data_IF_861681980076
#
_entry.id   IF_861681980076
#
_cell.length_a   1.000
_cell.length_b   1.000
_cell.length_c   1.000
_cell.angle_alpha   90.00
_cell.angle_beta   90.00
_cell.angle_gamma   90.00
#
_symmetry.space_group_name_H-M   'P 1'
#
loop_
_entity.id
_entity.type
_entity.pdbx_description
1 polymer ?
#
# COMPACT_ATOMS: atom_id res chain seq x y z
N UNK A 1 1.83 -59.08 5.35
CA UNK A 1 1.51 -57.88 5.42
C UNK A 1 0.48 -57.86 4.46
N UNK A 2 -1.04 -57.78 4.71
CA UNK A 2 -2.34 -57.88 3.81
C UNK A 2 -2.57 -56.23 3.44
N UNK A 3 -2.46 -56.32 2.23
CA UNK A 3 -3.51 -54.66 1.54
C UNK A 3 -4.22 -55.11 1.29
N UNK A 4 -5.35 -54.25 1.59
CA UNK A 4 -6.84 -54.37 1.24
C UNK A 4 -6.94 -53.05 0.13
N UNK A 5 -7.37 -52.97 -0.70
CA UNK A 5 -7.92 -52.41 -1.54
C UNK A 5 -9.64 -52.14 -1.32
N UNK A 6 -9.83 -51.03 -1.51
CA UNK A 6 -11.17 -50.52 -1.02
C UNK A 6 -11.82 -49.32 -2.64
N UNK A 7 -12.31 -50.09 -3.42
CA UNK A 7 -13.00 -49.05 -4.69
C UNK A 7 -14.93 -49.37 -4.28
N UNK A 8 -14.90 -47.93 -4.54
CA UNK A 8 -16.28 -47.82 -4.36
C UNK A 8 -16.74 -46.55 -5.47
N UNK A 9 -17.71 -47.46 -6.27
CA UNK A 9 -18.37 -46.99 -7.10
C UNK A 9 -19.35 -46.18 -6.65
N UNK A 10 -19.73 -45.13 -7.11
CA UNK A 10 -20.73 -44.17 -7.13
C UNK A 10 -21.59 -43.83 -8.02
N UNK A 11 -22.59 -44.45 -8.47
CA UNK A 11 -23.50 -43.89 -9.55
C UNK A 11 -24.81 -43.03 -9.46
N UNK A 12 -23.84 -41.97 -10.48
CA UNK A 12 -24.89 -40.45 -10.50
C UNK A 12 -26.40 -40.92 -11.39
N UNK A 13 -27.63 -40.22 -10.77
CA UNK A 13 -28.85 -40.61 -11.63
C UNK A 13 -29.32 -39.02 -12.18
N UNK A 14 -29.24 -38.65 -12.97
CA UNK A 14 -29.53 -37.25 -13.79
C UNK A 14 -31.20 -37.31 -13.56
N UNK A 15 -31.62 -36.14 -13.51
CA UNK A 15 -32.83 -35.82 -13.68
C UNK A 15 -33.02 -33.60 -13.96
N UNK A 16 -33.36 -33.44 -15.04
CA UNK A 16 -33.24 -32.16 -15.67
C UNK A 16 -34.43 -31.27 -15.03
N UNK A 17 -34.76 -30.33 -14.82
CA UNK A 17 -35.68 -29.14 -15.28
C UNK A 17 -35.17 -27.84 -15.14
N UNK A 18 -35.37 -27.48 -16.32
CA UNK A 18 -35.05 -25.89 -16.87
C UNK A 18 -36.10 -24.70 -16.63
N UNK A 19 -35.62 -23.72 -16.25
CA UNK A 19 -36.57 -22.62 -16.14
C UNK A 19 -35.42 -21.40 -16.46
N UNK A 20 -35.51 -21.32 -17.64
CA UNK A 20 -35.00 -19.67 -18.73
C UNK A 20 -35.86 -18.64 -18.28
N UNK A 21 -34.83 -17.28 -17.85
CA UNK A 21 -35.80 -16.13 -17.52
C UNK A 21 -34.54 -15.22 -18.34
N UNK A 22 -35.46 -14.32 -19.87
CA UNK A 22 -34.46 -13.85 -20.25
C UNK A 22 -34.68 -12.39 -19.42
N UNK A 23 -33.81 -11.45 -19.50
CA UNK A 23 -33.77 -9.93 -19.29
C UNK A 23 -32.85 -9.28 -20.43
N UNK A 24 -33.36 -8.70 -21.00
CA UNK A 24 -33.13 -7.56 -22.14
C UNK A 24 -33.31 -6.73 -21.53
N UNK A 25 -31.70 -5.78 -21.83
CA UNK A 25 -31.55 -4.49 -21.64
C UNK A 25 -30.41 -3.50 -21.80
N UNK A 26 -30.58 -3.39 -23.33
CA UNK A 26 -29.67 -2.27 -23.96
C UNK A 26 -30.69 -1.64 -24.75
N UNK A 27 -30.12 -0.17 -24.77
CA UNK A 27 -30.30 1.40 -25.31
C UNK A 27 -30.41 2.02 -24.11
N UNK A 28 -30.04 3.32 -24.51
CA UNK A 28 -29.12 4.31 -25.50
C UNK A 28 -27.95 4.73 -24.80
N UNK A 29 -27.10 5.26 -26.12
CA UNK A 29 -26.25 6.52 -26.34
C UNK A 29 -26.08 7.19 -27.58
N UNK A 30 -26.59 8.01 -26.82
CA UNK A 30 -26.52 9.45 -28.43
C UNK A 30 -25.09 9.71 -28.74
N UNK A 31 -24.86 9.47 -30.05
CA UNK A 31 -24.08 10.22 -30.49
C UNK A 31 -24.09 11.67 -30.91
N UNK A 32 -23.40 12.69 -30.73
CA UNK A 32 -23.35 14.04 -30.97
C UNK A 32 -22.22 14.32 -31.83
N UNK A 33 -21.78 14.74 -32.99
CA UNK A 33 -20.95 15.36 -33.67
C UNK A 33 -21.19 16.48 -34.41
N UNK A 34 -19.82 17.26 -34.73
CA UNK A 34 -19.68 18.21 -35.51
C UNK A 34 -19.54 20.04 -34.72
N UNK A 35 -18.61 20.69 -34.84
CA UNK A 35 -18.68 22.06 -35.61
C UNK A 35 -17.43 22.02 -35.78
N UNK A 36 -17.10 23.05 -36.94
CA UNK A 36 -16.00 23.58 -37.45
C UNK A 36 -15.77 25.22 -37.14
N UNK A 37 -14.17 25.61 -37.87
CA UNK A 37 -14.27 27.19 -37.79
C UNK A 37 -12.97 27.35 -36.60
N UNK A 38 -11.94 27.82 -36.62
CA UNK A 38 -11.27 28.54 -37.82
C UNK A 38 -11.12 30.01 -37.85
N UNK A 39 -9.38 30.44 -37.10
CA UNK A 39 -9.22 31.73 -37.07
C UNK A 39 -7.37 31.77 -37.16
N UNK A 40 -7.52 32.57 -38.07
CA UNK A 40 -6.00 33.11 -38.44
C UNK A 40 -5.79 33.58 -37.81
N UNK A 41 -4.82 34.12 -36.56
CA UNK A 41 -4.04 35.31 -36.18
C UNK A 41 -2.45 36.09 -36.32
N UNK A 42 -2.52 37.09 -36.75
CA UNK A 42 -0.85 37.64 -37.01
C UNK A 42 -0.35 37.70 -36.07
N UNK A 43 1.08 37.27 -36.23
CA UNK A 43 2.06 37.10 -35.12
C UNK A 43 2.87 38.49 -35.49
N UNK A 44 2.49 39.26 -34.53
CA UNK A 44 3.48 40.91 -34.00
C UNK A 44 4.66 40.52 -33.38
N UNK A 45 5.84 40.84 -33.66
CA UNK A 45 6.99 40.95 -33.09
C UNK A 45 7.06 41.46 -32.55
N UNK A 46 6.95 41.88 -30.52
CA UNK A 46 7.46 42.47 -29.78
C UNK A 46 8.64 41.83 -29.26
N UNK A 47 9.54 42.53 -29.48
CA UNK A 47 11.16 42.33 -28.70
C UNK A 47 10.61 42.55 -27.30
N UNK A 48 10.47 41.54 -26.06
CA UNK A 48 10.71 42.09 -25.17
C UNK A 48 12.10 42.05 -24.24
N UNK A 49 12.16 43.38 -23.91
CA UNK A 49 13.58 43.86 -22.97
C UNK A 49 13.29 42.82 -21.72
N UNK A 50 13.59 42.04 -20.99
CA UNK A 50 13.51 41.41 -20.16
C UNK A 50 14.51 41.63 -19.51
N UNK A 51 13.96 42.91 -17.96
CA UNK A 51 14.31 43.40 -17.01
C UNK A 51 14.28 42.47 -15.82
N UNK A 52 15.45 41.72 -15.40
CA UNK A 52 15.81 40.49 -14.40
C UNK A 52 15.99 41.89 -13.24
N UNK A 53 14.68 41.77 -12.54
CA UNK A 53 15.02 42.52 -11.42
C UNK A 53 14.58 41.89 -10.66
N UNK A 54 15.41 41.56 -9.68
CA UNK A 54 15.68 40.46 -8.08
C UNK A 54 14.40 40.52 -7.29
N UNK A 55 13.26 41.67 -7.11
CA UNK A 55 12.39 41.43 -6.57
C UNK A 55 11.09 40.73 -7.48
N UNK A 56 11.27 40.38 -8.63
CA UNK A 56 10.45 39.37 -9.17
C UNK A 56 10.59 38.05 -8.83
N UNK A 57 11.94 37.32 -8.73
CA UNK A 57 12.02 36.33 -8.47
C UNK A 57 12.03 35.99 -7.32
N UNK A 58 11.64 36.78 -6.06
CA UNK A 58 11.39 37.09 -4.96
C UNK A 58 9.85 36.10 -4.33
N UNK A 59 8.71 36.95 -5.66
CA UNK A 59 7.48 36.66 -5.51
C UNK A 59 7.22 35.36 -6.09
N UNK A 60 7.71 35.03 -7.28
CA UNK A 60 7.64 33.88 -7.76
C UNK A 60 7.75 32.65 -7.32
N UNK A 61 9.02 32.51 -5.92
CA UNK A 61 9.30 31.57 -5.24
C UNK A 61 8.21 30.91 -3.98
N UNK A 62 8.13 32.71 -3.90
CA UNK A 62 6.51 32.33 -2.53
C UNK A 62 5.78 31.83 -2.96
N UNK A 63 5.23 31.96 -4.41
CA UNK A 63 3.62 31.18 -4.82
C UNK A 63 3.98 29.78 -5.13
N UNK A 64 5.20 29.91 -5.32
CA UNK A 64 5.84 28.27 -5.89
C UNK A 64 5.08 27.28 -4.27
N UNK A 65 6.16 27.61 -3.65
CA UNK A 65 6.07 27.39 -1.83
C UNK A 65 5.10 27.22 -1.71
N UNK A 66 3.81 27.97 -1.89
CA UNK A 66 2.48 28.13 -1.06
C UNK A 66 1.78 27.10 -1.89
N UNK A 67 2.03 27.38 -3.28
CA UNK A 67 1.42 26.18 -4.16
C UNK A 67 1.42 24.48 -3.63
N UNK A 68 2.84 24.21 -3.64
CA UNK A 68 3.26 22.97 -3.13
C UNK A 68 3.09 22.54 -1.46
N UNK A 69 2.90 23.62 -0.40
CA UNK A 69 2.54 23.47 0.44
C UNK A 69 0.70 23.00 0.83
N UNK A 70 -0.01 23.85 -0.06
CA UNK A 70 -1.34 23.21 -0.22
C UNK A 70 -1.85 21.91 -0.71
N UNK A 71 -0.52 21.34 -1.53
CA UNK A 71 -0.88 20.58 -2.24
C UNK A 71 -0.36 18.83 -0.85
N UNK A 72 0.99 19.47 -0.52
CA UNK A 72 0.85 18.20 0.22
C UNK A 72 0.06 17.67 1.21
N UNK A 73 -0.78 19.05 1.76
CA UNK A 73 -1.72 19.14 3.09
C UNK A 73 -2.46 18.29 1.98
N UNK A 74 -3.41 18.30 1.03
CA UNK A 74 -4.40 17.69 0.34
C UNK A 74 -4.31 16.06 -0.07
N UNK A 75 -2.69 15.50 -0.05
CA UNK A 75 -2.37 14.21 0.30
C UNK A 75 -2.58 13.62 2.18
N UNK A 76 -2.43 14.20 2.25
CA UNK A 76 -1.77 14.15 4.18
C UNK A 76 -3.64 14.08 4.81
N UNK A 77 -4.22 14.91 4.50
CA UNK A 77 -5.58 15.14 4.48
C UNK A 77 -6.79 13.95 3.97
N UNK A 78 -6.27 13.27 2.86
CA UNK A 78 -6.85 12.48 2.29
C UNK A 78 -6.59 11.18 2.76
N UNK A 79 -5.44 11.26 3.08
CA UNK A 79 -4.81 10.01 3.90
C UNK A 79 -5.33 9.62 5.68
N UNK A 80 -5.53 10.54 5.98
CA UNK A 80 -5.82 11.08 7.50
C UNK A 80 -7.78 10.84 7.18
N UNK A 81 -8.10 11.18 6.21
CA UNK A 81 -9.73 10.36 6.37
C UNK A 81 -9.96 9.19 6.11
N UNK A 82 -8.74 8.41 5.41
CA UNK A 82 -9.03 7.44 4.99
C UNK A 82 -8.84 6.58 6.39
N UNK A 83 -7.81 6.95 7.22
CA UNK A 83 -7.63 6.84 8.44
C UNK A 83 -8.62 6.63 9.52
N UNK A 84 -9.66 7.49 9.41
CA UNK A 84 -10.76 7.95 10.21
C UNK A 84 -11.65 6.64 9.84
N UNK A 85 -11.57 5.87 8.64
CA UNK A 85 -12.79 4.89 8.26
C UNK A 85 -12.47 3.48 8.42
N UNK A 86 -11.30 3.37 8.99
CA UNK A 86 -10.53 2.25 10.10
C UNK A 86 -10.17 2.21 11.33
N UNK A 87 -11.04 2.59 12.57
CA UNK A 87 -10.56 2.96 13.82
C UNK A 87 -10.28 1.78 14.21
N UNK A 88 -10.38 0.80 13.86
CA UNK A 88 -10.29 -0.69 14.34
C UNK A 88 -8.60 -0.95 13.96
N UNK A 89 -7.89 -0.51 12.99
CA UNK A 89 -6.56 -0.43 12.50
C UNK A 89 -6.09 0.76 13.19
N UNK A 90 -4.65 0.41 13.75
CA UNK A 90 -3.97 1.22 14.14
C UNK A 90 -3.38 2.29 13.16
N UNK A 91 -3.46 3.13 12.81
CA UNK A 91 -2.77 4.67 11.87
C UNK A 91 -1.18 4.60 12.04
N UNK A 92 -0.50 4.75 11.17
CA UNK A 92 0.94 5.08 11.02
C UNK A 92 1.20 6.19 10.00
N UNK A 93 1.61 6.98 10.42
CA UNK A 93 2.43 8.23 9.58
C UNK A 93 3.95 8.19 9.40
N UNK A 94 3.98 8.28 7.88
CA UNK A 94 4.68 8.39 7.17
C UNK A 94 6.06 8.99 8.06
N UNK A 95 6.13 10.12 8.52
CA UNK A 95 7.07 10.45 9.67
C UNK A 95 7.50 9.60 10.42
N UNK A 96 6.75 9.27 11.18
CA UNK A 96 6.48 8.57 12.61
C UNK A 96 7.42 7.44 11.83
N UNK A 97 7.02 6.85 10.67
CA UNK A 97 7.99 5.57 10.20
C UNK A 97 9.46 6.09 10.32
N UNK A 98 9.61 6.70 9.28
CA UNK A 98 10.94 7.60 9.03
C UNK A 98 11.89 7.83 10.40
N UNK A 99 10.65 8.60 11.28
CA UNK A 99 11.70 8.86 12.55
C UNK A 99 12.41 7.61 13.16
N UNK A 100 11.35 6.60 13.59
CA UNK A 100 11.68 4.98 14.59
C UNK A 100 13.13 4.63 13.63
N UNK A 101 12.86 4.89 12.51
CA UNK A 101 14.16 4.49 11.13
C UNK A 101 15.70 4.94 11.44
N UNK A 102 14.97 6.43 11.59
CA UNK A 102 16.30 7.22 11.60
C UNK A 102 17.15 7.29 13.17
N UNK A 103 15.85 7.31 14.36
CA UNK A 103 16.14 7.48 15.78
C UNK A 103 17.36 5.65 16.32
N UNK A 104 16.97 4.62 15.11
CA UNK A 104 17.25 3.84 15.61
C UNK A 104 18.82 3.38 14.90
N UNK A 105 19.10 3.84 14.01
CA UNK A 105 20.70 3.64 13.44
C UNK A 105 21.07 4.55 13.82
N UNK A 106 21.63 5.02 14.63
CA UNK A 106 22.41 5.89 15.26
C UNK A 106 23.49 5.09 16.14
N UNK A 107 23.16 3.74 16.62
CA UNK A 107 24.01 2.66 17.05
C UNK A 107 24.33 1.77 16.05
N UNK A 108 24.21 1.26 15.08
CA UNK A 108 24.71 0.41 14.23
C UNK A 108 26.11 1.27 12.96
N UNK A 109 27.09 0.89 13.78
CA UNK A 109 28.61 1.88 12.97
C UNK A 109 28.92 1.24 11.65
N UNK A 110 28.33 0.52 11.23
CA UNK A 110 28.44 -0.36 9.75
C UNK A 110 28.01 0.45 8.82
N UNK A 111 28.74 1.21 7.97
CA UNK A 111 27.46 2.36 7.01
C UNK A 111 27.47 1.69 5.54
N UNK A 112 27.39 -0.09 5.54
CA UNK A 112 27.53 -0.83 4.47
C UNK A 112 26.57 -1.83 3.85
N UNK A 113 25.22 -1.93 4.81
CA UNK A 113 24.26 -2.65 4.56
C UNK A 113 22.74 -2.41 4.65
N UNK A 114 22.97 -0.88 4.04
CA UNK A 114 21.40 -1.17 3.59
C UNK A 114 20.48 -1.74 2.23
N UNK A 115 20.89 -3.23 2.33
CA UNK A 115 20.67 -4.07 1.65
C UNK A 115 19.48 -5.04 1.93
N UNK A 116 18.49 -4.84 3.38
CA UNK A 116 18.01 -5.20 3.81
C UNK A 116 17.51 -4.47 4.90
N UNK A 117 16.49 -3.76 4.26
CA UNK A 117 15.83 -2.70 5.31
C UNK A 117 14.96 -3.58 6.37
N UNK A 118 15.47 -3.69 7.45
CA UNK A 118 14.71 -4.10 8.75
C UNK A 118 14.16 -2.63 9.37
N UNK A 119 12.75 -2.51 8.97
CA UNK A 119 12.02 -1.82 9.48
C UNK A 119 11.97 -2.16 11.04
N UNK A 120 12.07 -1.29 11.89
CA UNK A 120 11.96 -1.14 13.86
C UNK A 120 10.94 0.04 13.70
N UNK A 121 9.73 -0.21 14.23
CA UNK A 121 8.33 0.80 14.78
C UNK A 121 8.41 0.23 15.77
N UNK A 122 8.67 1.35 17.06
CA UNK A 122 8.34 1.71 18.34
C UNK A 122 9.05 0.19 18.88
N UNK A 123 10.61 -0.15 18.65
CA UNK A 123 11.67 -0.84 18.92
C UNK A 123 11.18 -2.08 18.88
N UNK A 124 10.17 -2.74 17.64
CA UNK A 124 9.79 -3.73 17.25
C UNK A 124 10.33 -3.97 15.98
N UNK A 125 10.42 -5.20 15.48
CA UNK A 125 10.32 -5.69 14.32
C UNK A 125 9.34 -5.76 13.40
N UNK A 126 9.41 -4.97 12.28
CA UNK A 126 8.25 -4.70 11.00
C UNK A 126 8.58 -5.19 9.87
N UNK A 127 7.68 -5.72 9.10
CA UNK A 127 7.25 -5.85 7.71
C UNK A 127 6.06 -5.12 7.03
N UNK A 128 6.59 -4.48 6.20
CA UNK A 128 5.99 -3.38 5.32
C UNK A 128 5.51 -4.31 4.06
N UNK A 129 3.57 -4.25 3.78
CA UNK A 129 3.37 -4.68 2.87
C UNK A 129 2.43 -4.07 2.07
N UNK A 130 3.02 -4.10 0.26
CA UNK A 130 2.11 -2.88 -0.02
C UNK A 130 1.33 -4.44 -0.82
N UNK A 131 0.12 -3.30 -0.88
CA UNK A 131 -1.06 -4.05 -1.48
C UNK A 131 -1.87 -3.18 -2.60
N UNK A 132 -0.65 -1.88 -3.22
CA UNK A 132 -0.80 -1.84 -4.39
C UNK A 132 -1.08 -2.62 -5.51
N UNK A 133 -1.57 -2.45 -6.52
CA UNK A 133 -1.24 -3.42 -7.79
C UNK A 133 0.23 -3.64 -8.85
N UNK A 134 0.66 -4.89 -9.42
CA UNK A 134 1.66 -5.29 -9.73
C UNK A 134 2.61 -3.73 -10.40
N UNK A 135 1.65 -3.15 -11.52
CA UNK A 135 2.01 -2.07 -12.35
C UNK A 135 2.34 -0.68 -11.09
N UNK A 136 1.44 -0.78 -10.34
CA UNK A 136 1.83 0.46 -9.15
C UNK A 136 3.28 0.25 -8.41
N UNK A 137 3.61 -1.26 -8.57
CA UNK A 137 4.78 -1.64 -8.26
C UNK A 137 5.99 -1.56 -8.58
N UNK A 138 5.27 -1.73 -9.84
CA UNK A 138 6.68 -1.49 -10.82
C UNK A 138 7.42 -0.07 -10.73
N UNK A 139 6.59 1.15 -10.64
CA UNK A 139 6.65 2.29 -10.60
C UNK A 139 8.06 2.57 -9.36
N UNK A 140 7.32 1.95 -8.21
CA UNK A 140 8.31 2.12 -6.78
C UNK A 140 7.45 1.62 -5.97
N UNK A 141 8.50 1.08 -4.91
CA UNK A 141 8.62 0.39 -3.56
C UNK A 141 9.32 0.77 -2.50
N UNK A 142 8.80 1.06 -1.11
CA UNK A 142 9.44 1.20 0.32
C UNK A 142 10.69 -0.19 -0.05
N UNK A 143 11.69 0.33 0.43
CA UNK A 143 12.89 -0.49 0.67
C UNK A 143 12.83 -1.20 1.71
N UNK A 144 12.87 -3.11 1.02
CA UNK A 144 12.44 -3.83 2.08
C UNK A 144 11.08 -4.22 2.30
N UNK A 145 9.74 -3.72 1.22
CA UNK A 145 8.96 -4.27 1.47
C UNK A 145 8.44 -5.01 0.46
N UNK A 146 7.32 -5.96 0.91
CA UNK A 146 7.13 -7.08 0.12
C UNK A 146 5.57 -6.91 -0.56
N UNK A 147 5.28 -7.29 -1.70
CA UNK A 147 4.05 -7.67 -2.00
C UNK A 147 2.84 -8.71 -1.24
N UNK A 148 1.53 -7.95 -1.31
CA UNK A 148 0.20 -8.84 -0.50
C UNK A 148 0.33 -10.43 -0.81
N UNK A 149 0.57 -10.73 -2.21
CA UNK A 149 0.76 -11.77 -2.39
C UNK A 149 1.75 -12.85 -1.69
N UNK A 150 3.29 -12.26 -1.98
CA UNK A 150 4.38 -12.94 -1.31
C UNK A 150 4.78 -13.27 0.53
N UNK A 151 3.58 -11.51 0.96
CA UNK A 151 3.37 -11.76 2.68
C UNK A 151 2.08 -12.98 2.63
N UNK A 152 1.31 -13.39 2.40
CA UNK A 152 -0.20 -14.34 1.97
C UNK A 152 0.83 -16.04 2.13
N UNK A 153 1.68 -15.71 0.76
CA UNK A 153 1.99 -16.88 0.62
C UNK A 153 3.22 -17.39 1.10
N UNK A 154 4.07 -17.08 1.88
CA UNK A 154 5.24 -16.97 2.55
C UNK A 154 5.43 -16.38 3.85
N UNK A 155 4.94 -15.08 4.57
CA UNK A 155 5.07 -14.85 5.34
C UNK A 155 3.93 -15.55 6.65
N UNK A 156 2.28 -15.12 6.06
CA UNK A 156 1.54 -15.68 7.33
C UNK A 156 1.75 -17.60 7.54
N UNK A 157 1.75 -18.59 6.70
CA UNK A 157 2.39 -19.97 6.70
C UNK A 157 3.51 -19.72 7.77
N UNK A 158 4.34 -19.03 7.77
CA UNK A 158 5.29 -19.10 8.52
C UNK A 158 5.36 -18.50 9.96
N UNK A 159 4.12 -17.41 10.10
CA UNK A 159 3.75 -16.86 11.07
C UNK A 159 2.54 -18.01 12.10
N UNK A 160 1.95 -18.91 11.01
CA UNK A 160 0.79 -19.86 11.73
C UNK A 160 1.82 -21.42 12.22
N UNK A 161 2.90 -21.60 11.36
CA UNK A 161 3.86 -22.91 11.87
C UNK A 161 4.52 -22.87 13.46
N UNK A 162 4.32 -21.52 13.45
CA UNK A 162 5.77 -20.89 14.75
C UNK A 162 5.10 -21.35 16.71
N UNK A 163 6.48 -21.76 16.69
CA UNK A 163 6.44 -22.27 18.18
C UNK A 163 6.39 -21.02 19.21
N UNK A 164 5.75 -21.22 20.05
CA UNK A 164 5.54 -20.07 21.29
C UNK A 164 7.15 -19.71 21.43
N UNK A 165 8.22 -20.31 21.40
CA UNK A 165 10.00 -20.19 22.20
C UNK A 165 10.86 -19.37 21.27
N UNK A 166 10.17 -19.37 19.65
CA UNK A 166 10.81 -18.75 18.35
C UNK A 166 10.67 -17.03 18.17
N UNK A 167 9.93 -16.24 19.51
CA UNK A 167 9.08 -14.99 19.41
C UNK A 167 10.13 -13.99 18.71
N UNK A 168 11.57 -14.08 19.02
CA UNK A 168 12.49 -12.80 19.12
C UNK A 168 12.90 -13.08 17.61
N UNK A 169 12.88 -13.56 16.71
CA UNK A 169 12.90 -13.26 14.83
C UNK A 169 11.91 -13.38 14.42
N UNK A 170 10.48 -12.90 14.83
CA UNK A 170 9.01 -12.64 14.00
C UNK A 170 8.84 -11.59 13.92
N UNK A 171 8.32 -10.99 13.01
CA UNK A 171 7.89 -9.48 12.98
C UNK A 171 6.51 -9.19 13.95
N UNK A 172 7.03 -8.59 14.77
CA UNK A 172 6.33 -8.10 15.92
C UNK A 172 4.75 -6.86 15.33
N UNK A 173 5.50 -6.31 13.99
CA UNK A 173 4.43 -5.34 13.43
C UNK A 173 4.29 -5.77 12.30
N UNK A 174 3.22 -5.68 11.35
CA UNK A 174 2.85 -5.78 10.01
C UNK A 174 2.52 -4.09 9.33
N UNK A 175 2.86 -3.56 8.40
CA UNK A 175 2.36 -2.38 8.32
C UNK A 175 2.32 -2.74 6.66
N UNK A 176 0.69 -2.58 6.55
CA UNK A 176 -0.13 -2.71 5.35
C UNK A 176 0.22 -0.67 4.33
N UNK A 177 0.30 -0.70 3.54
CA UNK A 177 0.42 0.57 2.65
C UNK A 177 -0.13 0.93 1.48
N UNK A 178 -0.24 1.39 0.90
CA UNK A 178 -0.96 1.59 -0.67
C UNK A 178 -0.76 3.12 -1.11
N UNK A 179 -0.99 3.64 -2.29
CA UNK A 179 -1.18 5.04 -2.63
C UNK A 179 -1.42 5.72 -1.64
N UNK A 180 -2.36 6.16 -0.80
CA UNK A 180 -3.62 7.21 -0.25
C UNK A 180 -3.95 6.80 0.92
N UNK A 181 -3.39 5.62 1.57
CA UNK A 181 -4.22 4.86 2.96
C UNK A 181 -4.98 4.10 2.68
N UNK A 182 -6.01 3.82 1.93
CA UNK A 182 -7.38 3.15 1.93
C UNK A 182 -7.31 2.20 1.67
N UNK A 183 -6.96 1.10 0.45
CA UNK A 183 -6.56 -0.09 0.01
C UNK A 183 -6.12 -0.63 0.94
N UNK A 184 -4.98 -0.04 1.93
CA UNK A 184 -4.29 -0.66 2.95
C UNK A 184 -4.83 -0.93 3.94
N UNK A 185 -5.70 -0.09 4.55
CA UNK A 185 -7.06 -0.18 5.48
C UNK A 185 -7.70 -1.04 5.64
N UNK A 186 -8.24 -1.13 4.48
CA UNK A 186 -9.32 -2.33 3.82
C UNK A 186 -8.74 -4.03 3.93
N UNK A 187 -7.29 -4.12 3.59
CA UNK A 187 -6.49 -5.39 3.06
C UNK A 187 -6.51 -5.70 5.12
N UNK A 188 -5.70 -4.32 5.73
CA UNK A 188 -5.21 -4.53 7.34
C UNK A 188 -6.66 -4.88 8.09
N UNK A 189 -8.08 -4.70 7.67
CA UNK A 189 -9.06 -5.41 8.66
C UNK A 189 -9.23 -6.42 7.94
N UNK A 190 -9.24 -6.65 6.99
CA UNK A 190 -9.76 -8.07 6.64
C UNK A 190 -8.51 -8.93 6.95
N UNK A 191 -7.00 -9.13 7.49
CA UNK A 191 -6.59 -9.86 7.70
C UNK A 191 -6.94 -10.18 8.96
N UNK A 192 -6.64 -9.50 10.13
CA UNK A 192 -7.23 -9.06 11.51
C UNK A 192 -8.30 -9.99 11.60
N UNK A 193 -9.60 -10.21 10.73
CA UNK A 193 -11.12 -10.53 10.36
C UNK A 193 -10.51 -12.18 10.28
N UNK A 194 -9.91 -12.53 8.77
CA UNK A 194 -9.25 -13.65 8.76
C UNK A 194 -8.74 -14.39 9.34
N UNK A 195 -7.26 -13.83 10.09
CA UNK A 195 -6.57 -14.90 11.33
C UNK A 195 -6.66 -14.14 12.77
N UNK A 196 -7.74 -13.97 12.97
CA UNK A 196 -8.06 -13.63 14.68
C UNK A 196 -6.59 -14.27 15.70
N UNK A 197 -6.25 -15.26 15.57
CA UNK A 197 -5.31 -15.90 16.21
C UNK A 197 -4.01 -15.27 16.15
N UNK A 198 -3.88 -14.67 15.19
CA UNK A 198 -2.34 -13.83 15.42
C UNK A 198 -2.65 -12.74 15.13
N UNK A 199 -3.55 -11.72 15.05
CA UNK A 199 -3.79 -10.40 15.37
C UNK A 199 -5.17 -9.80 16.00
N UNK A 200 -5.81 -10.34 16.67
CA UNK A 200 -7.23 -10.06 17.58
C UNK A 200 -6.41 -9.99 18.88
N UNK A 201 -6.34 -8.59 19.69
CA UNK A 201 -6.47 -8.26 21.25
C UNK A 201 -7.37 -9.64 21.48
N UNK A 202 -6.71 -9.62 22.66
CA UNK A 202 -7.74 -10.73 23.80
C UNK A 202 -8.87 -9.71 23.66
N UNK A 203 -10.07 -10.09 23.42
CA UNK A 203 -11.53 -9.43 23.85
C UNK A 203 -11.18 -9.20 25.62
N UNK A 204 -11.13 -7.89 26.04
CA UNK A 204 -10.96 -7.68 27.61
C UNK A 204 -12.02 -8.31 27.73
N UNK A 205 -11.87 -9.59 28.36
CA UNK A 205 -13.07 -10.70 28.98
C UNK A 205 -13.66 -9.45 30.28
N UNK A 206 -14.84 -9.12 29.67
CA UNK A 206 -15.89 -8.04 30.28
C UNK A 206 -16.44 -9.08 31.46
N UNK A 207 -15.83 -9.19 32.74
CA UNK A 207 -16.54 -9.45 34.13
C UNK A 207 -17.32 -10.66 33.84
N UNK A 208 -16.84 -12.02 33.45
CA UNK A 208 -17.39 -13.45 33.58
C UNK A 208 -16.71 -13.65 34.86
N UNK A 209 -17.71 -13.47 36.59
CA UNK A 209 -16.86 -14.78 37.32
C UNK A 209 -16.00 -14.88 37.99
N UNK A 210 -15.38 -14.25 38.91
CA UNK A 210 -14.71 -14.76 39.89
C UNK A 210 -14.81 -16.29 40.16
N UNK A 211 -14.11 -16.91 39.73
CA UNK A 211 -13.75 -18.30 40.05
C UNK A 211 -12.02 -18.43 40.46
N UNK A 212 -11.53 -19.21 41.68
CA UNK A 212 -10.17 -19.11 41.92
C UNK A 212 -8.76 -20.40 41.01
N UNK A 213 -8.03 -19.34 41.55
CA UNK A 213 -6.82 -20.15 41.07
C UNK A 213 -6.47 -21.30 40.07
N UNK A 214 -6.01 -20.90 39.23
CA UNK A 214 -4.22 -21.77 39.05
C UNK A 214 -3.60 -20.80 38.26
N UNK A 215 -2.53 -20.58 39.22
CA UNK A 215 -1.07 -20.12 38.92
C UNK A 215 0.11 -20.24 37.54
N UNK A 216 -0.79 -20.70 36.54
CA UNK A 216 -0.43 -20.62 35.19
C UNK A 216 0.32 -19.43 34.60
N UNK A 217 1.59 -18.94 34.88
CA UNK A 217 2.06 -18.06 34.36
C UNK A 217 1.93 -18.11 32.54
N UNK A 218 0.70 -17.19 32.46
CA UNK A 218 0.47 -17.36 31.02
C UNK A 218 1.83 -16.78 30.32
N UNK A 219 2.56 -17.82 29.71
CA UNK A 219 3.10 -17.13 28.41
C UNK A 219 2.80 -15.60 27.96
N UNK A 220 2.18 -14.63 27.99
CA UNK A 220 2.16 -13.62 27.30
C UNK A 220 2.61 -13.16 25.92
N UNK A 221 2.20 -14.12 25.07
CA UNK A 221 2.95 -14.23 23.52
C UNK A 221 3.21 -12.76 23.36
N UNK A 222 3.60 -12.43 22.43
CA UNK A 222 3.73 -11.18 21.92
C UNK A 222 2.81 -10.77 20.66
N UNK A 223 1.71 -10.11 21.31
CA UNK A 223 0.42 -9.72 19.95
C UNK A 223 1.19 -9.14 18.87
N UNK A 224 0.94 -9.57 17.69
CA UNK A 224 1.65 -8.76 16.56
C UNK A 224 0.37 -8.21 16.27
N UNK A 225 1.07 -7.10 15.96
CA UNK A 225 0.25 -5.46 15.70
C UNK A 225 0.18 -5.51 13.71
N UNK A 226 -1.01 -4.73 13.70
CA UNK A 226 -1.35 -4.94 12.38
C UNK A 226 -1.58 -3.18 12.12
N UNK A 227 -1.25 -2.17 11.17
CA UNK A 227 -1.28 -1.00 11.07
C UNK A 227 -1.02 -0.70 9.53
N UNK A 228 -2.12 0.54 9.28
CA UNK A 228 -2.03 1.14 8.04
C UNK A 228 -1.30 2.41 8.18
N UNK A 229 -0.47 2.49 6.96
CA UNK A 229 0.56 3.38 6.58
C UNK A 229 -0.69 4.60 5.57
N UNK A 230 -0.30 5.82 6.10
CA UNK A 230 -0.41 7.11 5.43
C UNK A 230 -0.07 6.65 3.86
N UNK A 231 0.50 5.79 3.20
CA UNK A 231 0.73 6.03 1.72
C UNK A 231 1.92 6.05 1.39
N UNK A 232 2.15 5.73 0.17
CA UNK A 232 3.58 5.85 -0.92
C UNK A 232 4.02 7.54 -1.36
N UNK A 233 2.75 8.30 -1.26
CA UNK A 233 2.40 9.44 -1.73
C UNK A 233 2.96 10.38 -0.78
N UNK A 234 2.50 9.78 0.71
CA UNK A 234 3.01 11.23 1.93
C UNK A 234 4.40 10.29 2.49
N UNK A 235 4.81 9.11 2.43
CA UNK A 235 6.10 8.41 2.23
C UNK A 235 7.21 9.39 2.08
N UNK A 236 6.89 9.67 0.45
CA UNK A 236 7.51 10.33 -0.79
C UNK A 236 7.76 11.65 -0.07
N UNK A 237 6.90 12.26 -0.14
CA UNK A 237 6.88 13.71 0.53
C UNK A 237 7.51 14.15 2.33
N UNK A 238 6.94 12.86 2.95
CA UNK A 238 7.78 12.82 4.24
C UNK A 238 9.41 12.86 4.39
N UNK A 239 9.92 11.87 2.99
CA UNK A 239 11.38 11.66 2.49
C UNK A 239 12.26 13.31 2.42
N UNK A 240 11.27 13.91 1.44
CA UNK A 240 12.02 15.11 1.29
C UNK A 240 11.77 16.37 2.16
N UNK A 241 11.01 16.06 2.84
CA UNK A 241 10.73 16.98 4.78
C UNK A 241 12.03 16.78 5.50
N UNK A 242 12.17 15.27 5.46
CA UNK A 242 13.38 14.99 6.65
C UNK A 242 14.85 15.18 5.74
N UNK A 243 15.24 14.81 4.66
CA UNK A 243 16.09 15.52 3.59
C UNK A 243 16.35 16.79 3.90
N UNK A 244 15.22 17.63 3.66
CA UNK A 244 15.60 19.24 3.59
C UNK A 244 15.79 19.49 4.94
N UNK A 245 15.26 18.70 6.15
CA UNK A 245 16.00 19.15 7.64
C UNK A 245 16.94 19.09 7.81
N UNK A 246 17.85 17.92 7.53
CA UNK A 246 18.90 17.11 7.25
C UNK A 246 20.10 18.16 6.49
N UNK A 247 19.78 18.53 5.72
CA UNK A 247 20.42 19.54 4.74
C UNK A 247 20.57 20.90 5.35
N UNK A 248 19.63 21.50 6.65
CA UNK A 248 19.65 22.65 7.43
C UNK A 248 20.49 22.18 8.50
N UNK A 249 20.23 21.27 8.96
CA UNK A 249 21.17 21.08 10.31
C UNK A 249 22.95 21.12 9.74
N UNK A 250 23.01 20.23 8.89
CA UNK A 250 24.32 19.98 7.76
C UNK A 250 24.76 21.32 7.82
N UNK A 251 24.41 22.76 7.19
CA UNK A 251 25.02 23.72 7.11
C UNK A 251 25.49 24.27 7.71
N UNK A 252 25.48 24.18 9.27
CA UNK A 252 25.80 24.21 10.87
C UNK A 252 27.20 23.45 10.83
N UNK A 253 27.67 22.37 10.10
CA UNK A 253 28.33 21.28 10.52
C UNK A 253 29.55 21.05 9.36
N UNK A 254 30.55 21.14 9.47
CA UNK A 254 31.45 20.62 8.26
C UNK A 254 31.60 19.37 7.97
N UNK A 255 30.61 18.60 8.56
CA UNK A 255 30.39 17.38 8.04
C UNK A 255 30.10 16.64 6.32
N UNK A 256 31.11 16.02 5.96
CA UNK A 256 30.67 15.26 4.88
C UNK A 256 28.72 14.62 4.46
N UNK A 257 28.13 15.60 3.86
CA UNK A 257 26.56 15.27 3.95
C UNK A 257 26.20 13.96 3.20
N UNK A 258 26.27 12.85 4.06
CA UNK A 258 26.02 11.38 3.69
C UNK A 258 23.95 11.20 3.13
N UNK A 259 23.53 11.13 2.58
CA UNK A 259 22.26 10.99 1.90
C UNK A 259 22.04 9.86 2.17
N UNK A 260 21.42 9.50 3.88
CA UNK A 260 21.21 8.23 4.19
C UNK A 260 19.60 7.98 3.58
N UNK A 261 18.61 8.66 3.00
CA UNK A 261 17.58 8.81 2.46
C UNK A 261 17.66 8.45 0.98
N UNK A 262 18.32 8.24 0.24
CA UNK A 262 18.45 8.08 -1.10
C UNK A 262 18.48 6.70 -0.98
N UNK A 263 17.16 6.30 -1.37
CA UNK A 263 17.33 4.42 -0.92
C UNK A 263 16.07 4.23 -0.15
N UNK A 264 14.79 5.11 0.30
CA UNK A 264 14.41 4.42 0.87
C UNK A 264 13.24 3.82 -0.43
N UNK A 265 12.90 4.66 -1.20
CA UNK A 265 12.12 4.30 -2.42
C UNK A 265 13.10 3.82 -4.12
N UNK A 266 12.46 2.57 -3.77
CA UNK A 266 13.68 1.70 -4.64
C UNK A 266 12.60 1.45 -6.31
N UNK A 267 12.84 1.34 -7.29
CA UNK A 267 12.25 0.51 -8.52
C UNK A 267 12.55 -0.88 -8.14
N UNK A 268 11.20 -2.04 -8.21
CA UNK A 268 11.86 -3.33 -7.83
C UNK A 268 11.77 -4.28 -8.60
N UNK A 269 12.57 -3.49 -9.65
CA UNK A 269 12.84 -4.70 -10.91
C UNK A 269 14.72 -4.15 -10.62
N UNK A 270 15.15 -3.15 -10.45
CA UNK A 270 16.55 -3.04 -10.32
C UNK A 270 17.71 -2.89 -8.77
N UNK A 271 16.15 -2.38 -7.91
CA UNK A 271 16.63 -2.37 -6.43
C UNK A 271 17.35 -1.26 -6.39
N UNK A 272 17.34 -0.64 -7.33
CA UNK A 272 18.25 1.20 -6.94
C UNK A 272 16.80 2.17 -7.03
N UNK A 273 17.50 3.11 -6.07
CA UNK A 273 16.77 4.19 -5.72
C UNK A 273 16.37 4.96 -6.93
N UNK A 274 14.79 5.46 -6.71
CA UNK A 274 13.73 6.02 -7.88
C UNK A 274 13.25 7.18 -6.91
N UNK A 275 13.35 8.44 -7.84
CA UNK A 275 12.30 9.46 -7.43
C UNK A 275 10.79 8.82 -8.47
N UNK A 276 10.26 8.06 -9.07
CA UNK A 276 9.14 7.94 -9.37
C UNK A 276 8.27 7.90 -8.22
N UNK A 277 6.97 8.30 -8.60
CA UNK A 277 5.99 7.46 -7.40
C UNK A 277 4.01 7.77 -8.45
N UNK A 278 3.85 6.53 -8.31
CA UNK A 278 2.55 6.60 -8.86
C UNK A 278 1.22 7.40 -8.23
N UNK A 279 0.83 8.02 -9.00
CA UNK A 279 -0.76 8.84 -8.34
C UNK A 279 -1.56 8.60 -9.51
N UNK A 280 -3.19 8.94 -8.74
CA UNK A 280 -4.41 8.49 -9.44
C UNK A 280 -4.39 9.34 -10.67
N UNK A 281 -3.72 10.15 -11.11
CA UNK A 281 -4.60 11.04 -11.97
C UNK A 281 -3.36 12.40 -12.29
N UNK A 282 -3.48 12.77 -13.27
CA UNK A 282 -3.08 14.27 -13.31
C UNK A 282 -3.13 15.35 -12.12
N UNK A 283 -4.24 15.61 -11.15
CA UNK A 283 -4.49 16.17 -10.67
C UNK A 283 -4.12 16.00 -9.30
N UNK A 284 -3.79 14.78 -9.37
CA UNK A 284 -2.52 14.60 -8.10
C UNK A 284 -0.97 14.77 -8.24
N UNK A 285 -0.79 14.91 -9.34
CA UNK A 285 0.70 15.63 -9.64
C UNK A 285 1.18 16.45 -8.64
N UNK A 286 0.29 17.37 -8.20
CA UNK A 286 1.07 18.63 -7.06
C UNK A 286 0.81 18.11 -6.11
N UNK A 287 -0.02 16.80 -5.70
CA UNK A 287 0.42 16.24 -4.31
C UNK A 287 1.53 15.60 -3.89
N UNK A 288 2.70 15.64 -4.99
CA UNK A 288 3.75 14.86 -4.57
C UNK A 288 5.08 16.15 -4.72
N UNK A 289 6.01 16.18 -3.72
CA UNK A 289 6.80 17.47 -3.83
C UNK A 289 7.56 17.43 -6.08
N UNK A 290 8.10 18.11 -5.64
CA UNK A 290 8.72 18.63 -7.04
C UNK A 290 10.11 18.14 -7.34
N UNK A 291 11.14 17.01 -6.30
CA UNK A 291 11.84 16.01 -6.44
C UNK A 291 11.23 14.96 -6.71
N UNK A 292 10.14 14.60 -6.89
CA UNK A 292 9.81 13.13 -7.78
C UNK A 292 8.76 13.49 -8.86
N UNK A 293 9.07 12.45 -10.15
CA UNK A 293 8.22 12.11 -11.18
C UNK A 293 7.13 11.27 -10.55
N UNK A 294 6.20 12.11 -10.86
CA UNK A 294 4.94 11.57 -10.73
C UNK A 294 4.51 10.57 -11.91
N UNK A 295 4.27 9.47 -11.83
CA UNK A 295 3.47 8.58 -12.83
C UNK A 295 2.04 8.22 -12.69
N UNK A 296 1.42 9.03 -14.01
CA UNK A 296 0.28 8.52 -14.18
C UNK A 296 -0.04 7.38 -14.93
N UNK A 297 -1.27 6.57 -14.80
CA UNK A 297 -1.66 5.05 -15.53
C UNK A 297 -2.85 6.22 -16.21
N UNK A 298 -3.03 5.40 -17.74
CA UNK A 298 -4.13 5.52 -18.07
C UNK A 298 -5.12 5.26 -18.03
N UNK A 299 -6.56 6.15 -18.46
CA UNK A 299 -7.86 5.71 -17.32
C UNK A 299 -8.16 4.03 -18.40
N UNK A 300 -7.64 3.78 -19.52
CA UNK A 300 -7.46 2.51 -20.23
C UNK A 300 -6.65 1.59 -19.60
N UNK A 301 -5.91 1.53 -18.65
CA UNK A 301 -5.34 0.84 -18.06
C UNK A 301 -6.52 0.39 -16.54
N UNK A 302 -6.92 1.18 -16.73
CA UNK A 302 -7.88 1.01 -15.44
C UNK A 302 -8.97 0.53 -15.60
N UNK A 303 -9.78 0.57 -16.60
CA UNK A 303 -10.87 -0.01 -17.43
C UNK A 303 -10.80 -1.30 -17.25
N UNK A 304 -9.75 -1.48 -18.04
CA UNK A 304 -9.54 -3.45 -18.26
C UNK A 304 -9.22 -4.05 -16.93
N UNK A 305 -8.62 -3.18 -16.04
CA UNK A 305 -8.83 -3.77 -14.58
C UNK A 305 -10.12 -4.33 -13.96
N UNK A 306 -10.84 -3.41 -14.15
CA UNK A 306 -12.19 -3.50 -13.64
C UNK A 306 -12.59 -4.52 -14.01
N UNK A 307 -12.68 -4.65 -15.78
CA UNK A 307 -13.18 -5.84 -16.19
C UNK A 307 -12.96 -7.21 -15.99
N UNK A 308 -11.34 -7.41 -15.85
CA UNK A 308 -10.95 -8.51 -15.41
C UNK A 308 -11.38 -9.13 -14.04
N UNK A 309 -11.59 -8.02 -12.96
CA UNK A 309 -12.59 -8.68 -12.09
C UNK A 309 -13.86 -9.02 -11.50
N UNK A 310 -14.31 -8.19 -12.69
CA UNK A 310 -15.60 -8.73 -13.50
C UNK A 310 -16.14 -10.05 -13.97
N UNK A 311 -14.90 -10.28 -14.88
CA UNK A 311 -14.88 -11.31 -15.59
C UNK A 311 -14.75 -12.74 -14.70
N UNK A 312 -13.74 -12.31 -13.99
CA UNK A 312 -13.52 -13.70 -13.57
C UNK A 312 -14.86 -14.21 -12.12
N UNK A 313 -15.41 -12.90 -11.89
CA UNK A 313 -16.67 -13.73 -10.73
C UNK A 313 -17.78 -14.00 -11.54
N UNK A 314 -17.66 -14.34 -12.65
CA UNK A 314 -18.60 -15.02 -13.75
C UNK A 314 -18.13 -16.37 -14.06
N UNK A 315 -16.87 -16.29 -14.15
CA UNK A 315 -16.10 -17.75 -13.75
C UNK A 315 -16.18 -18.65 -12.33
N UNK A 316 -17.00 -18.01 -11.76
CA UNK A 316 -17.54 -19.19 -10.30
C UNK A 316 -18.88 -19.20 -10.59
N UNK A 317 -20.23 -18.67 -11.64
CA UNK A 317 -21.16 -18.83 -11.48
C UNK A 317 -21.79 -20.43 -12.24
N UNK A 318 -20.66 -21.14 -12.77
CA UNK A 318 -20.55 -22.36 -13.22
C UNK A 318 -20.42 -23.90 -12.35
N UNK A 319 -20.18 -23.43 -10.83
CA UNK A 319 -19.65 -24.08 -10.15
C UNK A 319 -20.74 -24.59 -9.54
N UNK A 320 -21.30 -25.75 -9.28
CA UNK A 320 -22.60 -26.48 -8.69
C UNK A 320 -22.58 -27.45 -7.75
N UNK A 321 -20.69 -27.12 -6.97
CA UNK A 321 -20.18 -27.50 -5.93
C UNK A 321 -20.64 -26.53 -4.81
N UNK A 322 -21.68 -26.82 -3.73
CA UNK A 322 -22.05 -26.11 -2.62
C UNK A 322 -21.28 -26.02 -1.40
N UNK A 323 -19.91 -25.96 -2.27
CA UNK A 323 -18.77 -25.16 -1.32
C UNK A 323 -18.52 -24.01 -1.57
N UNK A 324 -19.53 -22.98 -0.89
CA UNK A 324 -19.61 -21.05 -0.51
C UNK A 324 -18.65 -21.13 -0.28
N UNK A 325 -17.94 -21.28 1.13
CA UNK A 325 -16.67 -21.55 1.65
C UNK A 325 -15.12 -21.56 1.09
N UNK A 326 -15.37 -22.93 0.00
CA UNK A 326 -14.12 -22.69 -0.21
C UNK A 326 -13.71 -21.85 -1.73
N UNK A 327 -14.85 -21.72 -2.29
CA UNK A 327 -14.40 -20.62 -3.62
C UNK A 327 -14.41 -19.19 -3.70
N UNK A 328 -14.56 -19.08 -2.09
CA UNK A 328 -13.93 -17.53 -1.09
C UNK A 328 -12.13 -17.84 -1.06
N UNK A 329 -11.17 -19.08 -0.95
CA UNK A 329 -10.28 -18.84 -0.71
C UNK A 329 -9.48 -18.74 -2.07
N UNK A 330 -8.97 -17.33 -1.96
CA UNK A 330 -8.31 -16.62 -3.40
C UNK A 330 -7.65 -18.05 -4.07
N UNK A 331 -8.35 -17.53 -5.92
CA UNK A 331 -7.51 -17.88 -7.34
C UNK A 331 -6.14 -17.24 -7.68
N UNK A 332 -6.08 -16.40 -6.82
CA UNK A 332 -4.51 -15.54 -7.22
C UNK A 332 -3.43 -15.83 -7.75
N UNK A 333 -3.38 -17.27 -8.09
CA UNK A 333 -2.01 -17.97 -8.37
C UNK A 333 -1.40 -18.33 -10.03
N UNK A 334 -2.21 -17.61 -10.88
CA UNK A 334 -1.92 -18.01 -11.95
C UNK A 334 -2.20 -17.00 -13.42
N UNK A 335 -2.07 -15.87 -13.09
CA UNK A 335 -1.64 -15.06 -14.68
C UNK A 335 -0.71 -14.46 -14.59
N UNK A 336 0.36 -14.60 -15.66
CA UNK A 336 1.99 -13.92 -15.72
C UNK A 336 1.35 -12.83 -16.32
#
# INVERSE_FOLDING_TARGET
MTTHHFAAHVTSTLSPACHQQRFDLFRHVPLLANCHTGIIGCVSSYERVIINSPIVNQRAMSEQERSANTATATAAATSQKYHKMFPDVESLSSEKLLHDTFSTSTESSCADDIKASKWIIDGKNAVLVDVRSRPERNTSMISGAISLDEFKTNVIPQLMELSPDDVLSQPNTIVFYCTIGYRSGVEARKMQNEYPFLFHQECKAEHYGKSETHNLKKKQQSKIQVRNLDGILNFANALEASETQARMNVASTNEPNKHITKGLLINPNTNQPTNRVHVYGPSWKHCLSESYDPVVFSNMEFGWRGLGVLLQRISCIGCSCGCEQACRRYPWSKSD
#
